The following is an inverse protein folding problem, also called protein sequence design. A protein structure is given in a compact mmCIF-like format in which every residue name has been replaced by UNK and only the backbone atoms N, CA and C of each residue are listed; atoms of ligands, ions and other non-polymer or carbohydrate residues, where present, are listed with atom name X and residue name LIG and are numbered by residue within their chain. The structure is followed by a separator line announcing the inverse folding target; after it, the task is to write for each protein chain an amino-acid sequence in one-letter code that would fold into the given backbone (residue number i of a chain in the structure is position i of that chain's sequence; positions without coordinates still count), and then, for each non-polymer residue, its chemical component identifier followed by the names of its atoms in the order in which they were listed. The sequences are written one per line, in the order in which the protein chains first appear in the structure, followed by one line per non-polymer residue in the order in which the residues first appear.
data_IF_077542857684
#
_entry.id   IF_077542857684
#
_cell.length_a   1.000
_cell.length_b   1.000
_cell.length_c   1.000
_cell.angle_alpha   90.00
_cell.angle_beta   90.00
_cell.angle_gamma   90.00
#
_symmetry.space_group_name_H-M   'P 1'
#
loop_
_entity.id
_entity.type
_entity.pdbx_description
1 polymer ?
#
# COMPACT_ATOMS: atom_id res chain seq x y z
N UNK A 1 58.08 -2.71 -8.43
CA UNK A 1 58.04 -3.70 -6.94
C UNK A 1 56.31 -3.22 -6.83
N UNK A 2 55.67 -4.23 -6.91
CA UNK A 2 54.27 -4.37 -6.84
C UNK A 2 54.40 -4.78 -4.90
N UNK A 3 53.77 -3.36 -4.48
CA UNK A 3 54.13 -3.18 -3.03
C UNK A 3 52.81 -4.57 -2.04
N UNK A 4 52.88 -5.01 -1.24
CA UNK A 4 52.37 -6.48 -0.87
C UNK A 4 51.45 -5.49 0.11
N UNK A 5 50.94 -4.40 0.65
CA UNK A 5 49.68 -3.86 0.43
C UNK A 5 48.55 -3.70 -1.03
N UNK A 6 49.22 -3.60 -2.23
CA UNK A 6 48.45 -3.73 -3.07
C UNK A 6 47.87 -4.69 -3.56
N UNK A 7 48.35 -6.34 -3.16
CA UNK A 7 48.45 -7.26 -3.24
C UNK A 7 47.34 -7.88 -2.37
N UNK A 8 47.11 -7.09 -1.01
CA UNK A 8 46.17 -7.90 0.27
C UNK A 8 45.26 -6.68 -0.25
N UNK A 9 45.05 -5.64 -0.76
CA UNK A 9 44.02 -4.94 -1.46
C UNK A 9 42.98 -5.29 -2.25
N UNK A 10 43.70 -5.90 -3.46
CA UNK A 10 43.33 -6.72 -4.57
C UNK A 10 42.36 -7.91 -4.07
N UNK A 11 42.90 -8.68 -2.66
CA UNK A 11 42.34 -10.20 -2.67
C UNK A 11 40.66 -9.50 -1.27
N UNK A 12 41.28 -8.74 -0.97
CA UNK A 12 40.18 -7.82 -0.21
C UNK A 12 38.67 -7.63 -0.80
N UNK A 13 39.31 -6.90 -1.85
CA UNK A 13 38.52 -6.54 -2.98
C UNK A 13 37.79 -7.63 -3.25
N UNK A 14 38.27 -8.50 -3.85
CA UNK A 14 37.92 -9.98 -4.76
C UNK A 14 36.66 -10.73 -3.52
N UNK A 15 36.65 -10.90 -2.22
CA UNK A 15 36.19 -11.11 -1.29
C UNK A 15 34.93 -10.63 -0.94
N UNK A 16 35.04 -8.74 -0.75
CA UNK A 16 33.95 -8.19 0.00
C UNK A 16 33.13 -8.30 -1.73
N UNK A 17 33.56 -8.38 -2.86
CA UNK A 17 32.24 -8.51 -3.92
C UNK A 17 31.70 -9.74 -4.27
N UNK A 18 32.59 -10.90 -3.90
CA UNK A 18 31.62 -12.47 -3.21
C UNK A 18 30.40 -12.46 -2.76
N UNK A 19 30.84 -11.59 -1.27
CA UNK A 19 29.92 -11.65 -0.50
C UNK A 19 28.68 -10.77 -0.37
N UNK A 20 29.15 -9.67 -1.23
CA UNK A 20 27.88 -8.47 -1.45
C UNK A 20 27.12 -9.60 -2.48
N UNK A 21 27.65 -9.88 -3.89
CA UNK A 21 26.98 -10.76 -4.82
C UNK A 21 25.64 -11.49 -3.55
N UNK A 22 26.23 -12.37 -2.82
CA UNK A 22 25.43 -13.38 -2.51
C UNK A 22 24.76 -12.74 -1.29
N UNK A 23 24.60 -11.71 -0.94
CA UNK A 23 24.07 -10.83 0.23
C UNK A 23 22.45 -10.16 -0.87
N UNK A 24 22.83 -9.41 -2.35
CA UNK A 24 21.93 -8.71 -2.70
C UNK A 24 21.03 -9.51 -3.25
N UNK A 25 21.24 -10.89 -3.82
CA UNK A 25 19.87 -11.40 -4.24
C UNK A 25 18.88 -12.38 -3.23
N UNK A 26 19.75 -12.41 -2.18
CA UNK A 26 18.60 -13.07 -1.03
C UNK A 26 17.46 -12.20 -0.66
N UNK A 27 17.64 -10.68 -0.71
CA UNK A 27 17.19 -10.27 -0.27
C UNK A 27 16.06 -8.92 -0.91
N UNK A 28 16.13 -9.60 -2.46
CA UNK A 28 15.19 -9.15 -3.41
C UNK A 28 14.26 -10.18 -3.77
N UNK A 29 14.90 -11.54 -3.29
CA UNK A 29 14.02 -12.69 -4.01
C UNK A 29 12.66 -12.44 -2.59
N UNK A 30 12.86 -12.59 -1.09
CA UNK A 30 11.99 -12.40 0.04
C UNK A 30 11.06 -11.46 0.02
N UNK A 31 10.81 -10.64 -0.78
CA UNK A 31 9.71 -9.84 -0.91
C UNK A 31 8.84 -9.97 -1.94
N UNK A 32 8.65 -11.33 -2.30
CA UNK A 32 7.35 -12.41 -3.04
C UNK A 32 6.48 -12.85 -2.30
N UNK A 33 6.05 -11.90 -1.24
CA UNK A 33 4.91 -12.59 -0.46
C UNK A 33 3.44 -12.41 -1.57
N UNK A 34 3.93 -13.44 -2.74
CA UNK A 34 2.36 -13.71 -3.29
C UNK A 34 1.88 -14.78 -2.58
N UNK A 35 0.98 -14.26 -1.77
CA UNK A 35 -0.40 -14.45 -1.55
C UNK A 35 -1.22 -14.94 -2.72
N UNK A 36 -1.14 -16.52 -2.98
CA UNK A 36 -1.12 -17.03 -4.36
C UNK A 36 -2.57 -17.28 -3.44
N UNK A 37 -3.36 -16.56 -3.57
CA UNK A 37 -5.37 -16.71 -3.21
C UNK A 37 -5.37 -17.99 -4.40
N UNK A 38 -5.20 -18.84 -3.98
CA UNK A 38 -5.69 -19.89 -5.09
C UNK A 38 -7.53 -19.70 -5.12
N UNK A 39 -8.09 -18.80 -5.97
CA UNK A 39 -9.15 -18.21 -5.98
C UNK A 39 -9.94 -19.42 -6.87
N UNK A 40 -10.19 -20.18 -6.21
CA UNK A 40 -11.08 -21.65 -6.37
C UNK A 40 -12.40 -20.96 -7.18
N UNK A 41 -11.94 -20.84 -8.57
CA UNK A 41 -13.58 -20.16 -9.37
C UNK A 41 -14.17 -21.06 -9.40
N UNK A 42 -15.24 -21.63 -8.17
CA UNK A 42 -16.84 -21.79 -8.44
C UNK A 42 -17.53 -21.14 -7.24
N UNK A 43 -17.62 -20.21 -7.84
CA UNK A 43 -19.09 -19.86 -7.38
C UNK A 43 -19.55 -18.68 -8.65
N UNK A 44 -21.03 -19.01 -9.11
CA UNK A 44 -21.85 -18.30 -10.20
C UNK A 44 -22.55 -17.24 -9.26
N UNK A 45 -21.90 -16.56 -8.78
CA UNK A 45 -22.52 -15.09 -8.25
C UNK A 45 -23.00 -14.04 -9.24
N UNK A 46 -23.70 -14.22 -10.22
CA UNK A 46 -24.45 -13.46 -10.96
C UNK A 46 -25.17 -12.07 -10.41
N UNK A 47 -24.00 -11.22 -10.07
CA UNK A 47 -24.71 -10.15 -9.42
C UNK A 47 -25.06 -9.03 -10.21
N UNK A 48 -26.36 -9.09 -10.60
CA UNK A 48 -27.23 -7.87 -11.28
C UNK A 48 -26.32 -6.66 -10.63
N UNK A 49 -25.28 -6.39 -10.67
CA UNK A 49 -24.95 -4.73 -10.38
C UNK A 49 -25.00 -3.69 -11.50
N UNK A 50 -26.12 -3.03 -11.49
CA UNK A 50 -26.23 -2.00 -12.12
C UNK A 50 -24.37 -0.95 -11.98
N UNK A 51 -23.90 -0.76 -13.35
CA UNK A 51 -22.84 -0.43 -13.37
C UNK A 51 -22.94 1.09 -12.84
N UNK A 52 -22.68 1.74 -11.68
CA UNK A 52 -23.33 3.20 -11.28
C UNK A 52 -21.73 3.22 -11.97
N UNK A 53 -21.57 4.09 -12.74
CA UNK A 53 -20.71 5.01 -13.30
C UNK A 53 -20.23 6.01 -12.62
N UNK A 54 -19.26 6.09 -11.73
CA UNK A 54 -18.72 7.12 -10.47
C UNK A 54 -18.22 7.76 -11.71
N UNK A 55 -18.57 8.52 -11.71
CA UNK A 55 -18.48 10.01 -12.53
C UNK A 55 -17.56 10.72 -11.24
N UNK A 56 -16.76 10.40 -10.46
CA UNK A 56 -16.14 11.45 -9.74
C UNK A 56 -14.96 11.53 -11.06
N UNK A 57 -15.01 13.25 -11.16
CA UNK A 57 -13.33 13.27 -11.61
C UNK A 57 -12.24 12.95 -11.47
N UNK A 58 -11.73 11.92 -11.76
CA UNK A 58 -10.37 10.75 -11.11
C UNK A 58 -9.05 12.08 -10.98
N UNK A 59 -8.92 12.82 -10.23
CA UNK A 59 -7.76 13.94 -10.14
C UNK A 59 -6.71 12.70 -10.90
N UNK A 60 -6.01 12.72 -11.58
CA UNK A 60 -4.87 12.17 -12.17
C UNK A 60 -3.91 12.27 -11.48
N UNK A 61 -3.53 11.89 -10.55
CA UNK A 61 -2.70 11.50 -9.67
C UNK A 61 -1.77 10.60 -10.06
N UNK A 62 -0.20 10.73 -9.43
CA UNK A 62 0.53 9.68 -10.01
C UNK A 62 0.52 8.44 -9.06
N UNK A 63 0.62 7.26 -9.55
CA UNK A 63 1.21 5.97 -8.91
C UNK A 63 1.41 6.03 -7.73
N UNK A 64 2.61 7.04 -7.48
CA UNK A 64 3.33 7.24 -6.51
C UNK A 64 2.64 7.98 -5.24
N UNK A 65 2.09 8.99 -6.12
CA UNK A 65 1.67 9.70 -5.13
C UNK A 65 -0.16 9.12 -4.57
N UNK A 66 -0.42 8.23 -5.21
CA UNK A 66 -1.65 7.77 -4.27
C UNK A 66 -1.26 6.63 -3.46
N UNK A 67 -0.13 6.05 -3.48
CA UNK A 67 0.59 5.31 -2.94
C UNK A 67 1.09 5.94 -1.33
N UNK A 68 1.43 6.70 -1.80
CA UNK A 68 2.60 7.44 -0.37
C UNK A 68 1.02 8.30 0.55
N UNK A 69 0.10 9.07 -0.47
CA UNK A 69 -0.97 8.96 0.35
C UNK A 69 -1.56 7.71 1.29
N UNK A 70 -1.70 6.82 0.50
CA UNK A 70 -2.46 5.57 0.81
C UNK A 70 -1.76 5.17 2.42
N UNK A 71 -0.52 4.64 2.45
CA UNK A 71 0.62 4.72 3.32
C UNK A 71 0.39 5.94 4.69
N UNK A 72 0.07 6.76 4.58
CA UNK A 72 0.11 8.40 5.34
C UNK A 72 -1.73 7.72 5.89
N UNK A 73 -2.52 7.84 4.82
CA UNK A 73 -4.20 7.22 5.63
C UNK A 73 -3.83 6.50 6.83
N UNK A 74 -3.25 4.97 5.88
CA UNK A 74 -3.34 3.91 6.94
C UNK A 74 -2.53 4.08 8.33
N UNK A 75 -1.38 5.17 8.44
CA UNK A 75 -0.42 5.66 9.41
C UNK A 75 -1.65 6.49 10.77
N UNK A 76 -2.27 7.06 10.03
CA UNK A 76 -2.99 8.05 10.54
C UNK A 76 -4.56 7.69 11.17
N UNK A 77 -5.19 6.25 10.71
CA UNK A 77 -6.14 5.74 11.21
C UNK A 77 -5.83 4.88 11.93
N UNK A 78 -4.72 4.39 12.67
CA UNK A 78 -4.35 3.73 13.69
C UNK A 78 -4.27 4.74 14.88
N UNK A 79 -4.03 6.05 14.73
CA UNK A 79 -4.01 6.80 15.78
C UNK A 79 -5.51 7.58 16.65
N UNK A 80 -5.64 8.61 17.45
CA UNK A 80 -6.88 8.89 17.92
C UNK A 80 -8.09 9.35 16.76
N UNK A 81 -8.88 10.01 17.54
CA UNK A 81 -9.92 10.44 16.60
C UNK A 81 -9.52 11.31 15.60
N UNK A 82 -8.63 12.26 16.17
CA UNK A 82 -7.95 13.49 15.34
C UNK A 82 -7.36 13.03 14.00
N UNK A 83 -6.22 12.10 13.89
CA UNK A 83 -5.36 11.47 13.37
C UNK A 83 -6.85 10.82 12.11
N UNK A 84 -7.54 9.94 12.96
CA UNK A 84 -8.49 8.95 11.65
C UNK A 84 -8.87 9.70 11.14
N UNK A 85 -9.52 11.44 11.31
CA UNK A 85 -10.57 12.10 10.73
C UNK A 85 -9.42 13.00 9.65
N UNK A 86 -8.46 12.98 9.82
CA UNK A 86 -7.07 13.61 8.96
C UNK A 86 -7.00 12.52 7.94
N UNK A 87 -6.92 11.31 8.53
CA UNK A 87 -6.91 9.94 7.39
C UNK A 87 -8.34 10.18 6.47
N UNK A 88 -9.41 10.19 7.01
CA UNK A 88 -10.91 10.16 6.18
C UNK A 88 -10.08 11.32 5.05
N UNK A 89 -10.05 12.82 5.66
CA UNK A 89 -10.06 13.92 4.75
C UNK A 89 -9.06 12.97 3.38
N UNK A 90 -7.96 12.77 3.81
CA UNK A 90 -7.02 11.98 2.65
C UNK A 90 -8.15 11.18 1.58
N UNK A 91 -8.83 9.95 2.42
CA UNK A 91 -9.14 9.40 1.76
C UNK A 91 -10.27 10.02 0.80
N UNK A 92 -10.91 11.05 0.93
CA UNK A 92 -12.08 12.08 -0.13
C UNK A 92 -11.33 12.76 -1.10
N UNK A 93 -10.33 12.81 -0.52
CA UNK A 93 -9.54 13.87 -1.77
C UNK A 93 -8.59 12.95 -2.59
N UNK A 94 -8.14 11.88 -2.16
CA UNK A 94 -8.14 10.89 -3.28
C UNK A 94 -9.47 9.99 -4.09
N UNK A 95 -9.93 10.05 -3.46
CA UNK A 95 -12.16 9.44 -4.03
C UNK A 95 -11.29 8.12 -4.67
N UNK A 96 -10.33 7.36 -4.67
CA UNK A 96 -10.17 6.08 -4.54
C UNK A 96 -10.41 4.94 -3.73
N UNK A 97 -11.02 4.02 -5.25
CA UNK A 97 -11.68 3.16 -5.08
C UNK A 97 -10.82 1.81 -3.62
N UNK A 98 -9.72 2.03 -3.65
CA UNK A 98 -8.80 1.31 -2.96
C UNK A 98 -8.67 1.60 -1.83
N UNK A 99 -9.17 2.88 -1.36
CA UNK A 99 -9.29 3.36 -0.03
C UNK A 99 -10.47 2.68 0.89
N UNK A 100 -11.14 2.37 0.37
CA UNK A 100 -12.72 1.28 0.81
C UNK A 100 -12.57 0.54 1.88
N UNK A 101 -11.18 -0.54 2.57
CA UNK A 101 -10.91 -1.47 2.88
C UNK A 101 -10.78 -0.71 4.47
N UNK A 102 -10.05 0.54 4.32
CA UNK A 102 -9.79 1.76 5.56
C UNK A 102 -11.13 2.46 5.70
N UNK A 103 -12.10 2.48 4.76
CA UNK A 103 -13.16 3.44 5.31
C UNK A 103 -14.69 2.25 6.14
N UNK A 104 -14.29 0.89 5.39
CA UNK A 104 -15.17 -0.22 6.15
C UNK A 104 -14.32 -0.51 7.82
N UNK A 105 -13.26 -0.01 7.94
CA UNK A 105 -12.46 -0.29 9.36
C UNK A 105 -13.11 1.11 10.29
N UNK A 106 -13.28 2.53 9.36
CA UNK A 106 -14.00 3.39 10.29
C UNK A 106 -15.25 2.82 10.67
N UNK A 107 -15.96 2.21 9.88
CA UNK A 107 -17.87 1.98 10.27
C UNK A 107 -17.56 0.99 11.22
N UNK A 108 -16.45 0.40 11.93
CA UNK A 108 -16.01 0.15 13.73
C UNK A 108 -16.07 0.74 14.45
N UNK A 109 -15.85 1.88 14.12
CA UNK A 109 -14.94 2.88 14.96
C UNK A 109 -15.57 3.30 16.33
N UNK A 110 -15.51 3.46 17.72
CA UNK A 110 -16.02 4.11 18.66
C UNK A 110 -16.54 5.03 18.54
N UNK A 111 -15.62 6.32 17.97
CA UNK A 111 -16.44 7.79 17.40
C UNK A 111 -17.21 7.63 16.43
N UNK A 112 -18.59 8.34 16.86
CA UNK A 112 -19.72 8.48 15.93
C UNK A 112 -19.71 9.50 14.45
N UNK A 113 -18.32 10.17 14.64
CA UNK A 113 -17.90 11.38 13.76
C UNK A 113 -17.64 9.99 12.63
N UNK A 114 -16.35 8.89 12.85
CA UNK A 114 -15.56 8.62 12.33
C UNK A 114 -16.46 7.46 11.52
N UNK A 115 -17.88 6.71 12.26
CA UNK A 115 -18.66 5.98 11.81
C UNK A 115 -19.48 6.66 10.05
N UNK A 116 -19.63 8.01 10.60
CA UNK A 116 -20.75 8.91 9.51
C UNK A 116 -20.21 9.52 8.04
N UNK A 117 -18.82 9.74 8.46
CA UNK A 117 -17.76 10.00 7.46
C UNK A 117 -17.27 9.41 6.72
N UNK A 118 -17.18 8.11 7.83
CA UNK A 118 -16.80 6.69 6.79
C UNK A 118 -17.63 6.22 5.83
N UNK A 119 -19.07 5.89 6.23
CA UNK A 119 -20.26 5.78 5.93
C UNK A 119 -20.79 6.66 4.68
N UNK A 120 -20.37 7.87 4.81
CA UNK A 120 -20.57 8.95 3.73
C UNK A 120 -19.61 8.70 2.80
N UNK A 121 -18.00 8.61 3.12
CA UNK A 121 -17.01 8.36 2.01
C UNK A 121 -17.35 7.23 1.08
N UNK A 122 -17.78 6.14 1.61
CA UNK A 122 -18.50 4.96 1.16
C UNK A 122 -19.77 5.13 0.25
N UNK A 123 -20.52 5.62 0.60
CA UNK A 123 -21.82 6.01 -0.14
C UNK A 123 -21.17 6.95 -1.99
N UNK A 124 -20.21 7.76 -1.45
CA UNK A 124 -20.07 8.14 -2.54
C UNK A 124 -19.20 7.48 -3.58
N UNK A 125 -17.84 6.58 -3.31
CA UNK A 125 -17.32 6.37 -3.76
C UNK A 125 -17.98 4.35 -4.08
N UNK A 126 -19.07 4.09 -4.27
CA UNK A 126 -19.95 3.13 -4.68
C UNK A 126 -20.46 3.32 -5.65
#
# INVERSE_FOLDING_TARGET
MINFFAILLIIFIGILLIVLKKRSFKKFINKRNTYSIKLNKNNKFSSNKTSFLYNNEEKKYSVFYKNSQKNKMLSLFRGNKENKLKALKIAEELADKSTLPILRKGLRDISPEVVEISALLIRKFK
#
